data_IF_671937724966
#
_entry.id   IF_671937724966
#
_cell.length_a   1.000
_cell.length_b   1.000
_cell.length_c   1.000
_cell.angle_alpha   90.00
_cell.angle_beta   90.00
_cell.angle_gamma   90.00
#
_symmetry.space_group_name_H-M   'P 1'
#
loop_
_entity.id
_entity.type
_entity.pdbx_description
1 polymer ?
#
# COMPACT_ATOMS: atom_id res chain seq x y z
N UNK A 1 -11.96 -21.58 8.63
CA UNK A 1 -10.49 -20.85 8.15
C UNK A 1 -10.30 -19.49 9.11
N UNK A 2 -9.03 -19.54 9.00
CA UNK A 2 -8.16 -19.01 9.66
C UNK A 2 -7.99 -17.70 9.14
N UNK A 3 -8.41 -16.44 9.48
CA UNK A 3 -8.37 -15.16 8.95
C UNK A 3 -6.96 -14.50 8.60
N UNK A 4 -6.61 -13.89 7.92
CA UNK A 4 -5.15 -13.45 8.00
C UNK A 4 -4.33 -12.39 9.59
N UNK A 5 -5.38 -11.76 9.80
CA UNK A 5 -4.96 -11.24 11.29
C UNK A 5 -4.82 -12.64 12.33
N UNK A 6 -5.44 -13.81 12.69
CA UNK A 6 -5.29 -14.67 13.02
C UNK A 6 -3.80 -15.39 12.99
N UNK A 7 -3.50 -15.46 11.56
CA UNK A 7 -1.89 -15.89 11.27
C UNK A 7 -0.96 -14.92 11.90
N UNK A 8 -1.20 -13.74 11.63
CA UNK A 8 -0.05 -12.54 11.99
C UNK A 8 -0.16 -12.97 13.30
N UNK A 9 -1.44 -13.08 14.38
CA UNK A 9 -1.34 -12.60 15.74
C UNK A 9 -0.63 -14.00 16.03
N UNK A 10 -0.84 -15.38 15.86
CA UNK A 10 -0.08 -16.35 15.87
C UNK A 10 1.60 -16.60 15.79
N UNK A 11 1.87 -15.69 14.36
CA UNK A 11 3.18 -15.73 14.15
C UNK A 11 4.13 -14.77 15.28
N UNK A 12 3.08 -13.70 15.21
CA UNK A 12 3.76 -12.74 16.96
C UNK A 12 4.11 -13.72 17.75
N UNK A 13 3.29 -14.45 18.65
CA UNK A 13 3.14 -15.42 19.61
C UNK A 13 4.56 -16.40 19.21
N UNK A 14 4.54 -16.86 18.34
CA UNK A 14 5.31 -18.30 18.02
C UNK A 14 6.72 -17.37 18.48
N UNK A 15 6.66 -16.18 17.63
CA UNK A 15 8.54 -15.48 17.95
C UNK A 15 8.76 -14.97 19.49
N UNK A 16 7.35 -14.66 19.60
CA UNK A 16 7.28 -13.86 21.32
C UNK A 16 8.24 -15.00 21.94
N UNK A 17 7.69 -16.35 21.85
CA UNK A 17 8.40 -17.71 22.57
C UNK A 17 9.26 -18.04 22.20
N UNK A 18 9.80 -18.06 20.99
CA UNK A 18 11.03 -18.62 20.30
C UNK A 18 12.20 -17.48 21.02
N UNK A 19 11.81 -16.33 21.18
CA UNK A 19 12.67 -15.08 21.40
C UNK A 19 12.98 -15.54 22.94
N UNK A 20 12.09 -16.10 23.83
CA UNK A 20 11.90 -16.89 25.07
C UNK A 20 12.81 -18.22 25.53
N UNK A 21 13.41 -18.50 24.40
CA UNK A 21 14.12 -20.04 24.34
C UNK A 21 13.00 -21.27 24.26
N UNK A 22 11.95 -21.12 23.85
CA UNK A 22 10.94 -22.04 24.15
C UNK A 22 12.11 -23.03 22.81
N UNK A 23 11.23 -24.85 22.67
CA UNK A 23 11.93 -25.32 21.50
C UNK A 23 10.69 -25.29 21.06
N UNK A 24 10.94 -25.60 19.60
CA UNK A 24 9.33 -25.63 18.56
C UNK A 24 8.60 -26.57 18.76
N UNK A 25 8.51 -27.58 19.57
CA UNK A 25 7.94 -28.52 20.20
C UNK A 25 7.00 -27.82 21.39
N UNK A 26 7.60 -27.09 22.43
CA UNK A 26 7.17 -26.50 23.95
C UNK A 26 6.00 -24.84 23.30
N UNK A 27 6.74 -24.94 22.21
CA UNK A 27 5.56 -23.80 20.73
C UNK A 27 4.63 -24.03 20.96
N UNK A 28 4.41 -25.31 20.02
CA UNK A 28 3.50 -26.16 19.58
C UNK A 28 2.76 -26.64 20.06
N UNK A 29 2.72 -27.25 21.41
CA UNK A 29 2.24 -27.61 22.74
C UNK A 29 1.34 -26.67 23.22
N UNK A 30 2.09 -25.32 23.10
CA UNK A 30 0.99 -23.80 24.02
C UNK A 30 0.87 -23.62 23.33
N UNK A 31 0.86 -22.98 21.90
CA UNK A 31 -0.16 -22.72 20.73
C UNK A 31 -1.40 -23.35 20.46
N UNK A 32 -1.57 -24.91 20.59
CA UNK A 32 -1.91 -26.24 20.06
C UNK A 32 -2.10 -26.32 18.72
N UNK A 33 -0.88 -25.40 18.05
CA UNK A 33 -0.31 -25.87 16.62
C UNK A 33 0.62 -27.07 16.00
N UNK A 34 0.60 -27.59 15.19
CA UNK A 34 1.95 -28.39 14.82
C UNK A 34 3.41 -28.06 14.68
N UNK A 35 4.27 -28.86 14.86
CA UNK A 35 5.66 -28.47 14.79
C UNK A 35 6.14 -27.55 13.43
N UNK A 36 5.63 -28.13 12.41
CA UNK A 36 5.83 -27.76 10.98
C UNK A 36 4.86 -26.17 10.67
N UNK A 37 3.88 -26.15 11.10
CA UNK A 37 3.19 -24.38 11.55
C UNK A 37 4.53 -23.77 12.01
N UNK A 38 4.46 -24.12 13.45
CA UNK A 38 5.68 -23.59 14.41
C UNK A 38 7.16 -22.80 13.24
N UNK A 39 8.24 -23.95 12.79
CA UNK A 39 8.31 -23.65 11.99
C UNK A 39 8.21 -22.59 10.23
N UNK A 40 7.48 -22.67 9.90
CA UNK A 40 6.60 -22.27 8.55
C UNK A 40 6.40 -20.72 8.87
N UNK A 41 5.86 -20.35 10.62
CA UNK A 41 5.94 -19.46 10.95
C UNK A 41 7.02 -18.31 11.68
N UNK A 42 7.90 -18.88 11.42
CA UNK A 42 9.24 -18.52 12.58
C UNK A 42 9.78 -18.12 10.78
N UNK A 43 9.77 -18.58 9.86
CA UNK A 43 10.27 -18.33 8.30
C UNK A 43 9.74 -17.33 7.88
N UNK A 44 8.68 -17.30 7.96
CA UNK A 44 7.69 -15.87 7.17
C UNK A 44 8.46 -14.91 7.94
N UNK A 45 8.33 -13.68 6.76
CA UNK A 45 9.02 -12.05 7.26
C UNK A 45 7.64 -11.76 8.36
N UNK A 46 9.22 -10.83 9.36
CA UNK A 46 8.88 -10.05 10.02
C UNK A 46 7.60 -9.32 10.70
N UNK A 47 7.61 -8.45 9.07
CA UNK A 47 6.45 -7.69 8.90
C UNK A 47 5.36 -8.09 8.88
N UNK A 48 4.24 -8.08 9.18
CA UNK A 48 2.70 -8.33 8.52
C UNK A 48 2.54 -7.97 7.68
N UNK A 49 1.70 -8.64 6.79
CA UNK A 49 0.75 -8.06 5.41
C UNK A 49 0.33 -7.29 5.99
N UNK A 50 -0.76 -6.85 7.47
CA UNK A 50 -1.36 -5.68 7.40
C UNK A 50 -0.55 -4.43 7.89
N UNK A 51 0.77 -4.58 8.14
CA UNK A 51 1.60 -3.33 8.07
C UNK A 51 2.04 -3.05 6.59
N UNK A 52 2.99 -4.37 6.41
CA UNK A 52 2.92 -3.36 4.78
C UNK A 52 1.95 -3.01 3.97
N UNK A 53 0.45 -3.54 3.77
CA UNK A 53 -0.31 -2.81 3.48
C UNK A 53 -0.98 -1.30 3.80
N UNK A 54 -1.01 -1.29 5.18
CA UNK A 54 -0.95 -0.20 5.84
C UNK A 54 0.27 0.93 5.64
N UNK A 55 1.74 0.74 5.32
CA UNK A 55 2.15 1.35 5.05
C UNK A 55 2.54 1.96 3.28
N UNK A 56 2.24 0.77 2.75
CA UNK A 56 1.84 1.42 0.99
C UNK A 56 0.52 1.90 0.84
N UNK A 57 -0.11 2.07 1.96
CA UNK A 57 -1.06 2.93 1.83
C UNK A 57 -1.30 4.01 2.37
N UNK A 58 -0.32 4.62 2.95
CA UNK A 58 0.52 5.82 3.71
C UNK A 58 0.98 6.21 2.58
N UNK A 59 2.06 5.66 1.85
CA UNK A 59 3.18 6.12 1.08
C UNK A 59 2.62 6.49 -0.25
N UNK A 60 1.06 5.90 -0.18
CA UNK A 60 -0.08 6.30 -1.81
C UNK A 60 -0.57 7.46 -1.59
N UNK A 61 -1.08 7.42 -0.20
CA UNK A 61 -1.71 8.71 0.26
C UNK A 61 -0.68 10.29 0.47
N UNK A 62 0.48 9.71 0.79
CA UNK A 62 1.15 10.97 0.26
C UNK A 62 2.13 11.15 -0.66
N UNK A 63 2.18 9.93 -1.86
CA UNK A 63 2.14 10.78 -3.24
C UNK A 63 1.35 11.15 -3.97
N UNK A 64 -0.34 11.34 -3.55
CA UNK A 64 -1.67 11.79 -4.36
C UNK A 64 -1.30 13.03 -3.56
N UNK A 65 -1.06 13.18 -2.46
CA UNK A 65 -1.51 14.51 -1.94
C UNK A 65 -0.18 15.32 -2.27
N UNK A 66 1.05 15.25 -2.73
CA UNK A 66 1.82 15.82 -3.25
C UNK A 66 1.50 16.32 -4.30
N UNK A 67 1.22 15.43 -5.43
CA UNK A 67 0.89 15.63 -6.70
C UNK A 67 -0.51 16.69 -6.84
N UNK A 68 -1.28 16.81 -5.76
CA UNK A 68 -2.63 17.62 -5.76
C UNK A 68 -1.51 19.08 -5.36
N UNK A 69 -0.73 18.92 -4.20
CA UNK A 69 -0.59 20.25 -3.98
C UNK A 69 0.23 20.89 -4.99
N UNK A 70 1.11 19.78 -6.08
CA UNK A 70 1.77 20.20 -6.26
C UNK A 70 0.84 20.84 -8.04
N UNK A 71 0.14 20.34 -8.32
CA UNK A 71 -1.22 20.96 -9.51
C UNK A 71 -1.52 22.05 -8.84
N UNK A 72 -1.55 22.65 -7.64
CA UNK A 72 -2.48 23.42 -6.89
C UNK A 72 -1.29 24.53 -7.23
N UNK A 73 -0.34 24.74 -6.80
CA UNK A 73 0.81 25.39 -6.71
C UNK A 73 1.22 26.29 -8.02
N UNK A 74 1.10 25.10 -9.00
CA UNK A 74 0.70 25.18 -10.64
C UNK A 74 0.03 26.26 -11.02
N UNK A 75 -0.66 25.55 -10.52
CA UNK A 75 -2.30 27.15 -10.77
C UNK A 75 -2.38 27.93 -10.57
N UNK A 76 -1.78 28.35 -9.37
CA UNK A 76 -1.41 29.48 -8.33
C UNK A 76 -0.84 30.51 -9.25
N UNK A 77 0.12 29.91 -9.48
CA UNK A 77 1.09 30.62 -10.09
C UNK A 77 1.09 31.27 -11.67
N UNK A 78 -0.07 30.87 -12.07
CA UNK A 78 -0.58 31.12 -13.35
C UNK A 78 0.55 31.67 -14.46
N UNK A 79 0.64 29.83 -14.75
CA UNK A 79 1.78 30.48 -15.75
C UNK A 79 1.42 30.99 -17.16
N UNK A 80 -0.04 30.92 -17.71
CA UNK A 80 -0.33 31.98 -18.66
C UNK A 80 -0.35 33.20 -18.96
N UNK A 81 -0.24 34.31 -17.93
CA UNK A 81 0.32 35.41 -17.94
C UNK A 81 1.47 35.79 -17.06
N UNK A 82 2.64 35.12 -17.77
CA UNK A 82 4.24 35.14 -17.27
C UNK A 82 4.21 35.07 -18.72
N UNK A 83 5.32 36.43 -18.78
CA UNK A 83 6.02 36.37 -20.01
C UNK A 83 7.35 35.68 -20.22
N UNK A 84 7.15 35.33 -21.50
CA UNK A 84 8.64 34.32 -21.69
C UNK A 84 8.87 34.17 -22.75
N UNK A 85 10.19 33.53 -23.54
CA UNK A 85 10.20 33.34 -24.44
C UNK A 85 9.25 32.20 -25.00
N UNK A 86 9.05 31.88 -26.59
CA UNK A 86 7.85 30.65 -26.86
C UNK A 86 8.23 29.76 -26.77
N UNK A 87 9.67 28.94 -26.82
CA UNK A 87 10.48 27.67 -26.65
C UNK A 87 9.96 27.65 -25.00
N UNK A 88 10.13 28.11 -24.46
CA UNK A 88 9.76 28.43 -22.55
C UNK A 88 8.53 27.75 -22.86
N UNK A 89 7.60 28.74 -23.33
CA UNK A 89 5.95 28.41 -23.52
C UNK A 89 5.68 27.33 -23.87
N UNK A 90 5.77 26.75 -25.11
CA UNK A 90 6.03 25.52 -25.61
C UNK A 90 6.11 24.24 -25.06
N UNK A 91 7.48 24.46 -24.02
CA UNK A 91 7.95 23.38 -23.06
C UNK A 91 6.78 23.14 -22.02
N UNK A 92 6.24 24.93 -21.13
CA UNK A 92 5.35 24.21 -20.39
C UNK A 92 4.16 23.43 -20.72
N UNK A 93 3.53 24.07 -21.70
CA UNK A 93 2.32 23.38 -22.41
C UNK A 93 2.57 21.70 -22.74
N UNK A 94 3.86 21.48 -22.85
CA UNK A 94 3.52 19.83 -23.20
C UNK A 94 4.05 19.30 -22.01
N UNK A 95 4.88 19.67 -20.61
CA UNK A 95 5.29 19.15 -19.91
C UNK A 95 3.72 19.31 -19.21
N UNK A 96 2.61 20.44 -18.39
CA UNK A 96 1.75 20.04 -18.21
C UNK A 96 0.75 19.27 -18.69
N UNK A 97 0.34 19.33 -20.12
CA UNK A 97 -0.32 18.26 -20.98
C UNK A 97 0.04 16.55 -20.69
N UNK A 98 1.70 16.42 -20.31
CA UNK A 98 1.77 14.99 -20.14
C UNK A 98 1.59 14.67 -18.68
N UNK A 99 1.67 15.38 -17.84
CA UNK A 99 1.31 15.06 -16.53
C UNK A 99 -0.06 15.18 -16.15
N UNK A 100 -1.13 16.19 -16.83
CA UNK A 100 -2.25 15.59 -17.10
C UNK A 100 -2.68 14.64 -17.32
N UNK A 101 -2.03 13.84 -18.56
CA UNK A 101 -2.40 12.69 -18.78
C UNK A 101 -2.06 11.56 -18.31
N UNK A 102 -1.16 11.55 -17.65
CA UNK A 102 -0.89 10.92 -16.93
C UNK A 102 -1.71 10.84 -15.26
N UNK A 103 -2.25 11.79 -14.77
CA UNK A 103 -3.00 11.78 -13.84
C UNK A 103 -3.75 11.29 -13.80
N UNK A 104 -4.63 11.87 -15.03
CA UNK A 104 -6.12 10.66 -15.59
C UNK A 104 -5.62 9.76 -15.48
N UNK A 105 -5.06 9.17 -16.48
CA UNK A 105 -5.14 7.32 -16.20
C UNK A 105 -4.38 6.86 -15.29
N UNK A 106 -4.01 7.58 -13.96
CA UNK A 106 -3.61 6.95 -12.32
C UNK A 106 -5.60 6.85 -12.08
N UNK A 107 -6.28 7.95 -11.89
CA UNK A 107 -7.05 8.29 -11.80
C UNK A 107 -8.14 7.14 -12.44
N UNK A 108 -7.86 6.93 -13.47
CA UNK A 108 -9.26 5.92 -14.37
C UNK A 108 -8.82 4.62 -13.99
N UNK A 109 -7.34 4.61 -13.74
CA UNK A 109 -7.00 2.96 -13.23
C UNK A 109 -7.59 2.42 -11.49
N UNK A 110 -7.23 3.42 -10.67
CA UNK A 110 -7.96 3.95 -9.60
C UNK A 110 -9.46 2.94 -9.66
N UNK A 111 -10.06 4.19 -10.06
CA UNK A 111 -11.29 3.75 -10.53
C UNK A 111 -11.93 2.24 -10.92
N UNK A 112 -11.40 1.98 -11.83
CA UNK A 112 -11.23 0.37 -12.07
C UNK A 112 -11.31 -0.78 -11.27
N UNK A 113 -9.99 0.01 -10.73
CA UNK A 113 -9.36 -1.43 -9.62
C UNK A 113 -10.48 -1.44 -8.47
N UNK A 114 -10.55 -0.09 -7.94
CA UNK A 114 -11.61 0.07 -6.51
C UNK A 114 -12.54 -0.49 -6.61
N UNK A 115 -13.16 -0.28 -7.99
CA UNK A 115 -14.24 -0.64 -8.04
C UNK A 115 -14.78 -2.21 -8.14
N UNK A 116 -13.95 -2.96 -8.86
CA UNK A 116 -13.78 -4.55 -8.61
C UNK A 116 -13.36 -4.84 -7.75
N UNK A 117 -12.19 -4.37 -6.74
CA UNK A 117 -12.35 -4.99 -5.14
C UNK A 117 -12.97 -4.63 -4.55
N UNK A 118 -14.15 -3.46 -4.25
CA UNK A 118 -15.61 -3.53 -3.40
C UNK A 118 -16.29 -4.73 -3.88
N UNK A 119 -16.61 -4.79 -5.49
CA UNK A 119 -17.44 -5.89 -5.84
C UNK A 119 -17.14 -7.19 -5.33
N UNK A 120 -16.04 -7.24 -5.36
CA UNK A 120 -15.26 -8.73 -4.81
C UNK A 120 -15.41 -8.99 -3.70
N UNK A 121 -15.15 -8.02 -2.38
CA UNK A 121 -15.52 -7.54 -1.08
C UNK A 121 -17.10 -8.05 -0.80
N UNK A 122 -17.68 -7.17 -1.34
CA UNK A 122 -18.96 -7.45 -1.23
C UNK A 122 -20.18 -8.57 -1.47
N UNK A 123 -19.46 -9.25 -2.64
CA UNK A 123 -19.85 -10.42 -3.09
C UNK A 123 -19.07 -11.87 -2.50
N UNK A 124 -18.28 -11.70 -1.26
CA UNK A 124 -17.87 -12.78 -0.51
C UNK A 124 -18.51 -12.81 0.48
N UNK A 125 -19.60 -12.20 0.69
CA UNK A 125 -20.41 -12.18 2.35
C UNK A 125 -22.16 -12.64 1.78
N UNK A 126 -22.18 -13.59 0.76
CA UNK A 126 -23.26 -14.69 0.36
C UNK A 126 -22.87 -15.82 0.83
#
# INVERSE_FOLDING_TARGET
MTTPTEVAQRRAAVRRFAAQKLSNRAIAERLGISKDTVRRDLEAPEVSLRELVAERAAQTDTAVSQACAAAQSAADMRPAYVITDEATARRWHSDLRAAAGQLTALADQFADYYLFARSAMDGAEC
#
